data_IF_383853992566
#
_entry.id   IF_383853992566
#
_cell.length_a   1.000
_cell.length_b   1.000
_cell.length_c   1.000
_cell.angle_alpha   90.00
_cell.angle_beta   90.00
_cell.angle_gamma   90.00
#
_symmetry.space_group_name_H-M   'P 1'
#
loop_
_entity.id
_entity.type
_entity.pdbx_description
1 polymer ?
#
# COMPACT_ATOMS: atom_id res chain seq x y z
N UNK A 1 -26.24 11.92 19.55
CA UNK A 1 -25.71 10.94 18.60
C UNK A 1 -26.40 11.19 17.89
N UNK A 2 -26.08 11.69 17.00
CA UNK A 2 -26.40 12.31 15.47
C UNK A 2 -25.46 11.39 14.44
N UNK A 3 -25.56 9.93 13.89
CA UNK A 3 -25.06 9.22 12.61
C UNK A 3 -25.36 9.73 11.51
N UNK A 4 -24.24 11.08 11.27
CA UNK A 4 -24.11 12.13 9.96
C UNK A 4 -24.17 11.00 9.09
N UNK A 5 -24.77 10.88 7.63
CA UNK A 5 -25.19 10.14 7.09
C UNK A 5 -23.94 10.46 5.88
N UNK A 6 -22.26 9.67 6.02
CA UNK A 6 -21.33 10.55 5.82
C UNK A 6 -21.52 10.05 4.09
N UNK A 7 -21.95 8.85 3.76
CA UNK A 7 -22.67 8.35 2.42
C UNK A 7 -22.69 9.06 1.21
N UNK A 8 -23.81 10.19 1.77
CA UNK A 8 -24.53 11.46 0.71
C UNK A 8 -23.87 12.55 0.22
N UNK A 9 -22.89 12.83 1.02
CA UNK A 9 -21.43 13.60 0.89
C UNK A 9 -20.96 13.73 -0.62
N UNK A 10 -20.99 12.02 -0.96
CA UNK A 10 -19.79 11.60 -1.35
C UNK A 10 -19.88 11.73 -2.96
N UNK A 11 -21.00 12.15 -3.54
CA UNK A 11 -21.27 11.77 -4.88
C UNK A 11 -21.06 13.21 -5.59
N UNK A 12 -19.95 13.52 -6.27
CA UNK A 12 -19.86 14.39 -7.44
C UNK A 12 -20.76 14.52 -8.38
N UNK A 13 -21.89 14.73 -8.57
CA UNK A 13 -22.59 14.43 -9.78
C UNK A 13 -23.25 15.89 -10.38
N UNK A 14 -22.43 16.94 -9.98
CA UNK A 14 -22.13 18.03 -10.41
C UNK A 14 -21.44 18.66 -11.67
N UNK A 15 -20.28 17.67 -11.72
CA UNK A 15 -19.20 18.37 -13.10
C UNK A 15 -20.19 18.31 -14.38
N UNK A 16 -20.97 17.34 -14.75
CA UNK A 16 -21.82 18.49 -16.22
C UNK A 16 -22.85 18.61 -16.00
N UNK A 17 -23.32 19.69 -16.13
CA UNK A 17 -24.39 20.30 -16.06
C UNK A 17 -25.08 19.76 -17.86
N UNK A 18 -25.94 18.67 -17.49
CA UNK A 18 -26.22 17.85 -18.62
C UNK A 18 -27.62 18.51 -18.89
N UNK A 19 -28.27 19.09 -20.11
CA UNK A 19 -29.90 19.37 -20.09
C UNK A 19 -30.41 17.62 -20.47
N UNK A 20 -31.58 18.22 -19.98
CA UNK A 20 -32.54 16.58 -19.92
C UNK A 20 -32.75 15.78 -21.23
N UNK A 21 -32.50 16.48 -22.85
CA UNK A 21 -32.05 16.26 -23.72
C UNK A 21 -30.68 14.98 -24.07
N UNK A 22 -29.97 15.75 -23.79
CA UNK A 22 -28.71 15.03 -23.66
C UNK A 22 -28.62 13.75 -22.53
N UNK A 23 -29.27 13.80 -21.33
CA UNK A 23 -29.41 12.56 -20.58
C UNK A 23 -30.26 11.38 -21.02
N UNK A 24 -31.41 11.78 -22.30
CA UNK A 24 -32.15 10.50 -22.71
C UNK A 24 -31.32 10.21 -23.90
N UNK A 25 -30.00 10.98 -24.57
CA UNK A 25 -29.39 10.22 -25.60
C UNK A 25 -28.31 9.46 -24.76
N UNK A 26 -27.86 9.92 -24.03
CA UNK A 26 -27.10 8.83 -22.78
C UNK A 26 -27.70 7.83 -22.49
N UNK A 27 -29.03 7.83 -21.54
CA UNK A 27 -29.69 6.64 -21.21
C UNK A 27 -30.02 5.30 -22.67
N UNK A 28 -30.32 6.38 -23.36
CA UNK A 28 -30.91 5.56 -25.24
C UNK A 28 -29.24 4.93 -25.49
N UNK A 29 -28.19 5.28 -25.30
CA UNK A 29 -27.03 4.81 -25.82
C UNK A 29 -26.24 3.68 -25.19
N UNK A 30 -26.65 2.20 -25.41
CA UNK A 30 -26.34 1.17 -25.17
C UNK A 30 -24.99 0.76 -24.46
N UNK A 31 -23.97 1.43 -25.41
CA UNK A 31 -22.58 1.91 -25.08
C UNK A 31 -22.26 2.72 -23.77
N UNK A 32 -22.82 3.73 -23.66
CA UNK A 32 -22.79 4.77 -22.60
C UNK A 32 -23.24 3.92 -21.29
N UNK A 33 -24.37 3.43 -21.65
CA UNK A 33 -25.38 2.35 -20.45
C UNK A 33 -24.25 1.55 -19.75
N UNK A 34 -23.29 0.50 -21.07
CA UNK A 34 -22.45 -0.49 -20.21
C UNK A 34 -21.08 0.57 -19.74
N UNK A 35 -21.23 1.88 -19.96
CA UNK A 35 -19.61 2.31 -19.13
C UNK A 35 -20.23 2.43 -17.77
N UNK A 36 -21.05 3.23 -17.32
CA UNK A 36 -21.65 3.95 -16.12
C UNK A 36 -21.93 2.54 -15.47
N UNK A 37 -22.76 1.39 -15.85
CA UNK A 37 -22.76 0.24 -14.80
C UNK A 37 -21.08 -0.28 -14.49
N UNK A 38 -20.19 -0.51 -15.11
CA UNK A 38 -19.04 -0.95 -14.83
C UNK A 38 -18.21 0.50 -13.94
N UNK A 39 -18.46 1.43 -13.93
CA UNK A 39 -18.02 2.11 -13.24
C UNK A 39 -18.39 2.04 -12.04
N UNK A 40 -20.05 2.02 -11.90
CA UNK A 40 -20.89 1.56 -10.23
C UNK A 40 -20.31 0.19 -9.78
N UNK A 41 -19.86 -0.85 -10.56
CA UNK A 41 -19.40 -2.19 -10.08
C UNK A 41 -18.13 -1.80 -9.89
N UNK A 42 -16.91 -0.79 -10.40
CA UNK A 42 -15.99 -0.75 -9.74
C UNK A 42 -15.67 0.22 -8.65
N UNK A 43 -16.87 0.96 -8.66
CA UNK A 43 -17.04 2.15 -7.28
C UNK A 43 -17.26 0.88 -6.38
N UNK A 44 -18.56 -0.09 -6.48
CA UNK A 44 -18.65 -0.54 -5.15
C UNK A 44 -17.66 -1.47 -4.88
N UNK A 45 -17.06 -2.07 -5.81
CA UNK A 45 -16.49 -3.29 -5.00
C UNK A 45 -15.17 -2.44 -4.13
N UNK A 46 -14.83 -1.21 -5.19
CA UNK A 46 -14.02 -0.67 -4.01
C UNK A 46 -14.18 -0.22 -2.75
N UNK A 47 -15.01 0.17 -2.38
CA UNK A 47 -15.93 0.42 -0.97
C UNK A 47 -15.75 -1.02 -0.24
N UNK A 48 -16.31 -1.85 -1.16
CA UNK A 48 -16.44 -3.28 0.02
C UNK A 48 -15.03 -3.39 -0.06
N UNK A 49 -13.77 -3.44 -0.49
CA UNK A 49 -12.31 -3.51 0.34
C UNK A 49 -11.96 -2.32 1.21
N UNK A 50 -12.63 -1.07 1.06
CA UNK A 50 -12.04 -0.41 1.65
C UNK A 50 -12.90 -0.92 3.33
N UNK A 51 -14.19 -1.46 3.48
CA UNK A 51 -14.48 -1.84 4.20
C UNK A 51 -14.08 -2.95 5.34
N UNK A 52 -13.62 -4.20 4.52
CA UNK A 52 -12.89 -5.06 4.88
C UNK A 52 -11.47 -4.69 5.48
N UNK A 53 -10.89 -4.08 4.45
CA UNK A 53 -9.31 -3.89 5.21
C UNK A 53 -9.66 -3.21 6.47
N UNK A 54 -10.58 -2.90 6.82
CA UNK A 54 -10.92 -1.93 8.09
C UNK A 54 -11.51 -2.88 9.10
N UNK A 55 -12.36 -3.74 8.73
CA UNK A 55 -12.79 -4.58 9.44
C UNK A 55 -12.14 -5.61 9.81
N UNK A 56 -11.18 -6.64 8.74
CA UNK A 56 -10.36 -7.05 8.94
C UNK A 56 -8.80 -6.56 10.25
N UNK A 57 -8.33 -5.44 10.26
CA UNK A 57 -7.65 -4.93 10.76
C UNK A 57 -8.06 -4.58 12.67
N UNK A 58 -9.59 -4.50 12.44
CA UNK A 58 -9.82 -3.72 13.66
C UNK A 58 -10.71 -4.99 14.59
N UNK A 59 -10.40 -6.23 14.00
CA UNK A 59 -11.58 -7.09 14.14
C UNK A 59 -10.44 -8.37 14.48
N UNK A 60 -9.43 -8.31 13.73
CA UNK A 60 -8.48 -9.63 13.61
C UNK A 60 -7.21 -9.58 13.77
N UNK A 61 -6.73 -10.95 14.53
CA UNK A 61 -4.86 -10.88 14.97
C UNK A 61 -4.92 -11.33 13.51
N UNK A 62 -3.55 -10.33 13.20
CA UNK A 62 -3.35 -9.96 11.84
C UNK A 62 -2.12 -11.24 11.42
N UNK A 63 -1.30 -11.14 12.68
CA UNK A 63 -0.29 -12.09 12.86
C UNK A 63 -0.48 -13.70 12.70
N UNK A 64 -1.48 -14.02 13.46
CA UNK A 64 -2.45 -15.00 13.50
C UNK A 64 -2.94 -15.93 12.05
N UNK A 65 -3.79 -14.39 11.16
CA UNK A 65 -4.11 -14.78 10.12
C UNK A 65 -3.13 -15.08 9.02
N UNK A 66 -1.92 -14.35 8.84
CA UNK A 66 -0.76 -14.84 7.43
C UNK A 66 0.36 -15.69 8.54
N UNK A 67 0.37 -16.40 9.36
CA UNK A 67 0.94 -16.90 9.98
C UNK A 67 0.79 -18.52 9.02
N UNK A 68 -0.15 -18.52 8.30
CA UNK A 68 -0.09 -20.32 7.88
C UNK A 68 -0.29 -19.21 5.90
N UNK A 69 0.39 -18.28 5.85
CA UNK A 69 0.00 -17.89 4.34
C UNK A 69 1.73 -17.51 3.84
N UNK A 70 1.52 -17.99 2.94
CA UNK A 70 3.29 -17.85 2.41
C UNK A 70 3.55 -16.46 1.69
N UNK A 71 4.88 -16.38 1.47
CA UNK A 71 5.30 -14.88 1.58
C UNK A 71 4.49 -14.30 -0.07
N UNK A 72 4.25 -14.44 -0.98
CA UNK A 72 3.84 -14.21 -1.57
C UNK A 72 2.14 -13.59 -2.08
N UNK A 73 1.86 -14.54 -1.14
CA UNK A 73 0.13 -13.98 -0.19
C UNK A 73 0.09 -12.88 0.38
N UNK A 74 1.15 -12.93 0.97
CA UNK A 74 1.53 -11.46 2.16
C UNK A 74 1.47 -10.10 1.20
N UNK A 75 2.54 -10.37 0.43
CA UNK A 75 3.68 -9.46 -0.72
C UNK A 75 1.64 -9.00 -1.74
N UNK A 76 1.21 -9.96 -1.82
CA UNK A 76 -0.08 -9.40 -2.49
C UNK A 76 -1.17 -8.77 -2.03
N UNK A 77 -1.09 -9.03 -0.06
CA UNK A 77 -2.45 -8.51 -0.07
C UNK A 77 -1.40 -6.60 0.28
N UNK A 78 -0.34 -7.02 0.78
CA UNK A 78 0.46 -5.60 0.69
C UNK A 78 0.16 -4.41 -0.16
N UNK A 79 0.34 -5.06 -1.87
CA UNK A 79 0.33 -4.49 -2.88
C UNK A 79 -1.35 -4.03 -3.19
N UNK A 80 -2.20 -4.83 -2.23
CA UNK A 80 -3.95 -4.73 -2.61
C UNK A 80 -4.00 -3.20 -1.73
N UNK A 81 -3.72 -3.62 -0.80
CA UNK A 81 -3.25 -2.34 0.86
C UNK A 81 -3.05 -1.22 -0.08
N UNK A 82 -1.90 -1.02 -0.60
CA UNK A 82 -0.96 -0.04 -1.23
C UNK A 82 -2.09 0.76 -2.48
N UNK A 83 -1.88 -0.28 -3.34
CA UNK A 83 -3.51 0.37 -4.15
C UNK A 83 -4.52 0.77 -3.83
N UNK A 84 -5.04 0.14 -3.22
CA UNK A 84 -6.51 1.06 -2.36
C UNK A 84 -6.05 2.31 -1.83
N UNK A 85 -4.71 2.57 -0.94
CA UNK A 85 -4.57 3.83 -0.38
C UNK A 85 -4.44 4.80 -1.65
N UNK A 86 -3.38 4.56 -2.35
CA UNK A 86 -2.99 4.97 -3.73
C UNK A 86 -3.88 5.64 -4.58
N UNK A 87 -5.38 4.93 -4.76
CA UNK A 87 -6.40 5.21 -5.58
C UNK A 87 -7.44 6.72 -4.92
N UNK A 88 -7.60 5.53 -3.20
CA UNK A 88 -8.59 6.67 -2.42
C UNK A 88 -7.89 8.29 -2.37
N UNK A 89 -6.62 7.91 -1.83
CA UNK A 89 -6.04 9.01 -1.95
C UNK A 89 -5.72 10.27 -3.19
N UNK A 90 -6.05 9.30 -4.10
CA UNK A 90 -6.17 10.53 -5.57
C UNK A 90 -7.47 10.93 -5.83
N UNK A 91 -8.29 9.79 -5.45
CA UNK A 91 -9.94 10.55 -5.29
C UNK A 91 -9.93 11.35 -4.40
N UNK A 92 -9.63 11.72 -3.44
CA UNK A 92 -9.94 12.32 -1.95
C UNK A 92 -8.81 13.55 -1.79
N UNK A 93 -9.97 14.71 -1.59
CA UNK A 93 -8.77 15.92 -1.22
C UNK A 93 -8.73 15.69 0.30
N UNK A 94 -9.60 15.44 1.22
CA UNK A 94 -9.46 14.66 3.01
C UNK A 94 -9.55 13.68 2.69
N UNK A 95 -8.67 12.87 3.83
CA UNK A 95 -8.22 11.93 4.19
C UNK A 95 -8.92 11.44 4.84
N UNK A 96 -9.57 10.14 5.07
CA UNK A 96 -10.65 9.95 6.31
C UNK A 96 -9.23 9.12 7.17
N UNK A 97 -9.05 9.59 8.94
CA UNK A 97 -7.23 9.39 9.04
C UNK A 97 -7.52 8.17 9.73
N UNK A 98 -8.98 7.30 10.43
CA UNK A 98 -9.55 5.35 10.44
C UNK A 98 -8.89 4.77 9.66
N UNK A 99 -9.13 5.31 8.54
CA UNK A 99 -9.01 4.12 7.21
C UNK A 99 -7.80 4.71 7.07
N UNK A 100 -6.65 5.64 6.74
CA UNK A 100 -5.56 5.82 6.35
C UNK A 100 -4.73 4.48 7.67
N UNK A 101 -5.03 5.23 8.51
CA UNK A 101 -3.86 4.48 9.99
C UNK A 101 -4.20 3.22 9.66
N UNK A 102 -5.21 2.50 9.65
CA UNK A 102 -5.93 1.06 9.17
C UNK A 102 -4.84 0.35 8.48
N UNK A 103 -5.17 1.20 7.49
CA UNK A 103 -4.53 0.51 5.88
C UNK A 103 -2.73 0.68 6.05
N UNK A 104 -1.67 1.44 6.80
CA UNK A 104 -0.89 1.84 7.30
C UNK A 104 -0.20 1.03 8.05
N UNK A 105 -1.06 0.72 9.43
CA UNK A 105 -0.70 -0.29 10.24
C UNK A 105 -0.81 -1.87 10.15
N UNK A 106 -1.77 -2.06 9.18
CA UNK A 106 -1.92 -3.22 8.22
C UNK A 106 -0.50 -4.03 7.52
N UNK A 107 -0.57 -2.31 6.64
CA UNK A 107 0.85 -2.65 6.04
C UNK A 107 1.91 -3.05 6.47
N UNK A 108 2.22 -2.17 7.76
CA UNK A 108 3.65 -1.96 8.72
C UNK A 108 3.45 -3.44 9.13
N UNK A 109 2.43 -4.04 9.45
CA UNK A 109 2.26 -5.69 10.02
C UNK A 109 2.99 -6.67 9.53
N UNK A 110 2.14 -6.52 7.71
CA UNK A 110 2.46 -7.62 6.65
C UNK A 110 4.03 -7.42 6.10
N UNK A 111 4.64 -6.00 6.27
CA UNK A 111 6.07 -5.72 5.70
C UNK A 111 7.18 -6.63 7.22
N UNK A 112 6.36 -6.25 8.29
CA UNK A 112 7.40 -6.85 9.52
C UNK A 112 6.92 -8.31 9.90
N UNK A 113 6.18 -8.77 9.03
CA UNK A 113 6.42 -10.79 8.83
C UNK A 113 7.11 -11.17 7.99
N UNK A 114 6.98 -10.43 6.88
CA UNK A 114 8.01 -10.42 5.54
C UNK A 114 9.52 -10.54 5.75
N UNK A 115 9.85 -9.12 6.82
CA UNK A 115 10.89 -8.55 6.85
C UNK A 115 11.91 -9.96 7.78
N UNK A 116 10.93 -10.71 8.42
CA UNK A 116 11.58 -11.23 10.28
C UNK A 116 11.89 -12.09 9.11
N UNK A 117 10.68 -13.19 8.33
CA UNK A 117 10.72 -14.14 7.37
C UNK A 117 12.34 -14.16 6.88
N UNK A 118 12.68 -13.42 6.18
CA UNK A 118 14.48 -12.91 5.55
C UNK A 118 15.30 -12.70 6.52
N UNK A 119 15.02 -12.33 7.53
CA UNK A 119 16.07 -12.08 8.51
C UNK A 119 16.88 -11.12 8.41
N UNK A 120 15.98 -10.16 7.77
CA UNK A 120 16.53 -8.57 7.65
C UNK A 120 16.35 -7.98 8.88
N UNK A 121 17.64 -6.75 9.34
CA UNK A 121 17.66 -6.62 10.60
C UNK A 121 16.61 -4.93 10.39
N UNK A 122 15.95 -4.44 11.58
CA UNK A 122 15.18 -3.28 11.60
C UNK A 122 15.77 -2.03 11.21
N UNK A 123 15.73 -1.27 10.39
CA UNK A 123 16.38 -0.44 10.31
C UNK A 123 16.36 1.09 11.91
N UNK A 124 17.19 1.37 12.25
CA UNK A 124 16.84 2.08 13.47
C UNK A 124 16.54 3.51 13.00
N UNK A 125 14.97 4.00 13.22
CA UNK A 125 14.71 5.23 13.29
C UNK A 125 16.13 6.14 14.44
N UNK A 126 16.62 7.10 13.84
CA UNK A 126 17.02 7.69 14.25
C UNK A 126 16.71 8.52 15.52
N UNK A 127 17.01 8.52 16.65
CA UNK A 127 16.17 8.98 17.85
C UNK A 127 16.06 10.41 17.59
N UNK A 128 17.39 10.81 16.55
CA UNK A 128 17.36 12.41 16.58
C UNK A 128 16.16 13.21 15.62
N UNK A 129 15.51 12.09 15.02
CA UNK A 129 14.51 13.12 14.43
C UNK A 129 13.20 13.90 15.31
N UNK A 130 12.98 13.01 16.75
CA UNK A 130 12.46 13.96 17.66
C UNK A 130 12.93 15.32 18.55
N UNK A 131 14.19 16.09 17.67
CA UNK A 131 14.68 17.04 18.45
C UNK A 131 15.23 18.12 16.84
N UNK A 132 15.17 17.43 15.67
CA UNK A 132 15.17 18.45 14.67
C UNK A 132 14.03 19.50 14.16
N UNK A 133 13.56 20.23 13.97
CA UNK A 133 12.42 21.23 13.50
C UNK A 133 11.86 20.11 12.90
N UNK A 134 10.73 20.32 12.81
CA UNK A 134 9.53 19.58 11.98
C UNK A 134 9.50 20.10 10.51
N UNK A 135 10.61 19.66 9.46
CA UNK A 135 10.70 19.62 8.18
C UNK A 135 9.54 18.76 7.78
N UNK A 136 8.68 19.77 6.64
CA UNK A 136 7.54 19.31 6.27
C UNK A 136 7.52 18.33 5.35
N UNK A 137 8.47 17.59 5.53
CA UNK A 137 9.18 16.49 4.33
C UNK A 137 8.93 14.76 5.18
N UNK A 138 8.73 13.78 4.72
CA UNK A 138 8.76 12.70 5.08
C UNK A 138 10.22 11.89 5.09
N UNK A 139 10.43 11.49 5.92
CA UNK A 139 12.25 10.52 5.43
C UNK A 139 11.62 9.54 4.67
N UNK A 140 12.23 8.81 3.49
CA UNK A 140 12.26 8.07 2.67
C UNK A 140 13.30 7.10 2.70
N UNK A 141 13.23 6.17 2.39
CA UNK A 141 14.38 5.57 1.68
C UNK A 141 15.00 5.78 0.45
N UNK A 142 15.95 4.97 0.20
CA UNK A 142 16.57 5.09 -1.35
C UNK A 142 16.69 3.55 -1.58
N UNK A 143 15.71 3.53 -2.72
CA UNK A 143 15.52 2.10 -3.29
C UNK A 143 16.18 2.18 -4.87
N UNK A 144 17.43 1.10 -4.74
CA UNK A 144 18.27 0.47 -6.02
C UNK A 144 18.16 -0.89 -6.17
N UNK A 145 16.80 -1.10 -7.00
CA UNK A 145 16.64 -2.58 -7.29
C UNK A 145 17.43 -3.06 -7.92
N UNK A 146 17.50 -4.36 -8.46
CA UNK A 146 17.99 -5.62 -9.54
C UNK A 146 17.62 -4.98 -10.39
N UNK A 147 18.37 -4.57 -11.68
CA UNK A 147 18.09 -4.41 -13.22
C UNK A 147 17.65 -5.85 -13.78
N UNK A 148 18.17 -7.14 -13.34
CA UNK A 148 17.63 -8.46 -13.55
C UNK A 148 16.67 -9.13 -12.90
N UNK A 149 15.66 -8.38 -11.72
CA UNK A 149 15.34 -8.91 -11.11
C UNK A 149 14.63 -10.33 -11.32
N UNK A 150 13.68 -11.26 -11.38
CA UNK A 150 13.65 -12.66 -11.10
C UNK A 150 15.15 -13.53 -11.85
N UNK A 151 15.46 -12.90 -12.43
CA UNK A 151 16.07 -13.22 -13.66
C UNK A 151 17.70 -13.27 -13.09
N UNK A 152 18.14 -12.68 -11.97
CA UNK A 152 19.64 -12.21 -11.11
C UNK A 152 19.85 -13.42 -11.11
N UNK A 153 21.21 -13.78 -11.89
CA UNK A 153 21.98 -15.10 -11.30
C UNK A 153 22.46 -15.13 -9.78
N UNK A 154 22.62 -13.55 -9.69
CA UNK A 154 23.84 -13.48 -8.24
C UNK A 154 22.57 -13.89 -7.10
N UNK A 155 21.20 -13.24 -6.54
CA UNK A 155 20.33 -13.55 -5.87
C UNK A 155 20.34 -14.98 -6.14
N UNK A 156 19.68 -15.76 -7.16
CA UNK A 156 18.85 -16.69 -7.31
C UNK A 156 19.64 -18.01 -7.67
N UNK A 157 20.65 -18.17 -8.48
CA UNK A 157 21.50 -19.19 -9.27
C UNK A 157 22.96 -19.45 -8.38
N UNK A 158 23.06 -19.30 -6.88
CA UNK A 158 23.92 -19.56 -5.88
C UNK A 158 25.31 -20.69 -6.45
N UNK A 159 25.72 -21.08 -6.97
CA UNK A 159 26.13 -22.28 -7.36
C UNK A 159 27.71 -21.60 -6.70
N UNK A 160 28.51 -20.69 -6.59
CA UNK A 160 29.56 -20.14 -6.34
C UNK A 160 29.62 -18.99 -4.84
N UNK A 161 30.37 -19.37 -3.94
CA UNK A 161 30.52 -18.71 -2.82
C UNK A 161 30.82 -17.12 -2.99
N UNK A 162 31.28 -16.73 -3.47
CA UNK A 162 31.70 -15.31 -4.27
C UNK A 162 31.51 -14.08 -4.47
N UNK A 163 30.05 -14.71 -5.30
CA UNK A 163 29.10 -13.81 -6.02
C UNK A 163 27.81 -13.53 -5.75
N UNK A 164 27.78 -12.49 -4.74
CA UNK A 164 25.90 -12.06 -4.55
C UNK A 164 25.97 -11.15 -5.23
N UNK A 165 24.03 -10.68 -5.14
CA UNK A 165 23.87 -9.16 -5.76
C UNK A 165 23.85 -8.32 -4.50
N UNK A 166 24.67 -7.25 -5.46
CA UNK A 166 24.60 -5.89 -4.15
C UNK A 166 23.39 -5.24 -4.35
N UNK A 167 22.43 -5.18 -5.25
CA UNK A 167 21.36 -4.49 -5.05
C UNK A 167 20.16 -5.22 -4.90
N UNK A 168 19.19 -4.24 -4.59
CA UNK A 168 17.75 -4.31 -3.88
C UNK A 168 16.89 -5.74 -4.54
N UNK A 169 16.45 -6.56 -3.91
CA UNK A 169 15.67 -7.56 -4.75
C UNK A 169 14.03 -6.97 -3.71
N UNK A 170 14.70 -8.01 -2.11
CA UNK A 170 13.61 -7.36 -1.07
C UNK A 170 13.96 -6.73 -0.27
N UNK A 171 12.93 -5.87 0.23
CA UNK A 171 13.43 -4.63 1.13
C UNK A 171 12.26 -4.21 2.04
N UNK A 172 11.97 -5.16 2.42
CA UNK A 172 10.77 -4.88 3.93
C UNK A 172 11.10 -3.71 4.82
N UNK A 173 12.72 -4.53 5.60
CA UNK A 173 12.84 -3.74 6.64
C UNK A 173 12.75 -1.76 5.92
N UNK A 174 13.07 -1.22 4.61
CA UNK A 174 12.89 -0.21 4.06
C UNK A 174 11.40 0.54 4.15
N UNK A 175 10.93 -0.73 3.70
CA UNK A 175 8.83 -0.41 3.80
C UNK A 175 8.57 -0.02 5.36
N UNK A 176 8.91 -1.19 6.01
CA UNK A 176 8.58 -1.02 6.96
C UNK A 176 8.73 0.38 7.60
N UNK A 177 10.02 0.80 7.79
CA UNK A 177 10.43 2.06 7.66
C UNK A 177 9.97 3.31 7.10
N UNK A 178 9.60 3.48 5.87
CA UNK A 178 8.79 4.75 5.39
C UNK A 178 7.45 4.39 5.62
N UNK A 179 6.70 2.93 6.65
CA UNK A 179 5.30 3.22 6.33
C UNK A 179 5.57 4.08 7.44
N UNK A 180 5.95 3.53 8.66
CA UNK A 180 6.50 3.96 9.99
C UNK A 180 6.48 5.56 10.30
N UNK A 181 7.61 6.20 9.26
CA UNK A 181 7.94 7.19 8.65
C UNK A 181 6.71 8.40 8.60
N UNK A 182 5.82 7.46 7.35
CA UNK A 182 4.43 8.39 7.01
C UNK A 182 3.92 8.01 8.44
N UNK A 183 3.22 6.99 9.40
CA UNK A 183 2.62 6.92 10.71
C UNK A 183 2.78 8.17 11.25
N UNK A 184 4.16 8.27 11.59
CA UNK A 184 4.42 9.45 12.51
C UNK A 184 4.42 10.60 11.89
N UNK A 185 4.21 10.96 10.97
CA UNK A 185 4.07 12.77 10.15
C UNK A 185 2.19 12.63 10.07
N UNK A 186 1.27 11.69 9.68
CA UNK A 186 0.29 11.76 10.22
C UNK A 186 -0.01 11.79 10.99
N UNK A 187 0.18 11.64 12.34
CA UNK A 187 -0.01 11.59 13.94
C UNK A 187 0.31 12.92 14.41
N UNK A 188 1.57 13.35 13.86
CA UNK A 188 2.24 14.51 14.37
C UNK A 188 1.32 15.98 13.58
N UNK A 189 0.70 15.81 12.50
CA UNK A 189 -0.29 16.73 11.79
C UNK A 189 -1.47 16.51 12.23
N UNK A 190 -1.89 15.65 12.69
CA UNK A 190 -3.14 15.27 13.36
C UNK A 190 -3.51 16.14 14.77
N UNK A 191 -2.25 16.23 15.68
CA UNK A 191 -2.18 16.46 16.26
C UNK A 191 -2.18 17.94 16.84
N UNK A 192 -1.36 18.76 15.75
CA UNK A 192 -1.03 20.18 15.91
C UNK A 192 -2.54 20.99 15.59
N UNK A 193 -3.56 20.20 14.86
CA UNK A 193 -4.22 20.87 14.68
C UNK A 193 -5.88 20.37 15.22
N UNK A 194 -5.89 20.67 16.40
CA UNK A 194 -6.96 20.67 17.37
C UNK A 194 -8.37 19.74 17.11
N UNK A 195 -7.95 18.70 17.71
CA UNK A 195 -8.50 17.55 17.80
C UNK A 195 -10.29 17.78 17.71
N UNK A 196 -10.99 17.33 16.27
CA UNK A 196 -12.18 17.48 16.22
C UNK A 196 -12.05 17.31 14.30
N UNK A 197 -11.29 17.17 13.38
CA UNK A 197 -11.44 16.42 11.99
C UNK A 197 -10.94 15.02 12.08
N UNK A 198 -11.58 14.17 12.20
CA UNK A 198 -11.30 13.04 11.89
C UNK A 198 -10.41 12.93 9.60
N UNK A 199 -10.07 13.65 9.54
CA UNK A 199 -9.44 14.18 8.08
C UNK A 199 -8.09 14.33 8.39
N UNK A 200 -7.58 14.26 7.42
CA UNK A 200 -5.98 14.54 6.85
C UNK A 200 -6.14 15.54 5.86
N UNK A 201 -5.79 16.47 5.40
CA UNK A 201 -5.59 17.21 4.61
C UNK A 201 -4.67 16.91 3.45
N UNK A 202 -4.47 15.96 2.52
CA UNK A 202 -4.32 15.08 1.60
C UNK A 202 -3.27 16.00 1.17
N UNK A 203 -1.61 16.05 1.36
CA UNK A 203 -0.43 17.02 0.95
C UNK A 203 0.65 15.57 0.13
N UNK A 204 1.30 16.64 -1.10
CA UNK A 204 2.00 16.02 -1.95
C UNK A 204 3.20 15.27 -1.54
N UNK A 205 3.62 15.32 -0.47
CA UNK A 205 4.41 14.51 0.70
C UNK A 205 4.02 12.78 1.11
N UNK A 206 2.56 13.23 1.48
CA UNK A 206 1.44 11.83 1.55
C UNK A 206 1.53 10.96 0.07
N UNK A 207 1.07 11.54 -0.80
CA UNK A 207 1.15 11.07 -2.47
C UNK A 207 2.59 10.45 -2.61
N UNK A 208 3.55 10.95 -2.67
CA UNK A 208 4.76 10.89 -2.70
C UNK A 208 5.40 9.30 -2.28
N UNK A 209 5.09 9.77 -0.45
CA UNK A 209 5.70 8.22 -0.27
C UNK A 209 4.55 6.90 0.03
N UNK A 210 3.17 7.32 -0.56
CA UNK A 210 2.25 6.58 -1.23
C UNK A 210 2.54 5.60 -2.11
N UNK A 211 3.23 6.78 -3.32
CA UNK A 211 3.31 6.10 -4.65
C UNK A 211 4.59 5.30 -4.97
N UNK A 212 5.75 5.98 -4.06
CA UNK A 212 7.46 5.20 -4.11
C UNK A 212 6.59 3.81 -3.15
N UNK A 213 5.55 3.61 -2.04
CA UNK A 213 5.22 2.17 -1.27
C UNK A 213 4.56 1.40 -2.19
N UNK A 214 3.80 2.07 -3.15
CA UNK A 214 3.17 1.25 -4.26
C UNK A 214 4.09 0.71 -5.06
N UNK A 215 5.18 1.48 -5.76
CA UNK A 215 6.27 1.11 -7.04
C UNK A 215 7.37 0.37 -6.20
N UNK A 216 7.70 0.03 -5.25
CA UNK A 216 8.59 -0.48 -4.34
C UNK A 216 7.95 -2.30 -3.89
N UNK A 217 6.68 -1.62 -3.90
CA UNK A 217 6.09 -3.47 -3.09
C UNK A 217 5.28 -4.08 -4.54
N UNK A 218 5.46 -3.40 -5.49
CA UNK A 218 4.60 -3.82 -7.07
C UNK A 218 6.06 -4.30 -7.40
N UNK A 219 7.52 -3.54 -7.06
CA UNK A 219 8.68 -4.73 -7.82
C UNK A 219 9.05 -5.83 -7.29
N UNK A 220 8.70 -5.92 -5.33
CA UNK A 220 9.15 -6.96 -5.05
C UNK A 220 8.07 -8.19 -5.44
N UNK A 221 6.92 -8.17 -5.16
CA UNK A 221 5.45 -8.89 -5.96
C UNK A 221 6.31 -9.57 -7.35
N UNK A 222 6.06 -7.94 -8.27
CA UNK A 222 6.22 -8.93 -9.39
C UNK A 222 7.34 -9.99 -9.71
N UNK A 223 8.39 -9.51 -8.78
CA UNK A 223 9.56 -10.38 -9.12
C UNK A 223 9.44 -11.98 -8.33
N UNK A 224 8.81 -11.83 -7.05
CA UNK A 224 8.57 -13.34 -6.28
C UNK A 224 7.36 -14.02 -7.20
N UNK A 225 6.49 -13.27 -7.87
CA UNK A 225 5.33 -13.96 -8.22
C UNK A 225 6.39 -14.15 -9.81
N UNK A 226 6.68 -13.62 -10.29
CA UNK A 226 7.72 -14.34 -11.91
C UNK A 226 8.28 -15.70 -11.17
N UNK A 227 9.25 -15.66 -10.15
CA UNK A 227 9.90 -17.10 -9.79
C UNK A 227 8.72 -18.10 -9.05
N UNK A 228 7.36 -17.55 -8.70
CA UNK A 228 6.73 -18.73 -8.01
C UNK A 228 5.71 -19.37 -9.62
N UNK A 229 5.69 -18.38 -10.15
CA UNK A 229 4.96 -19.22 -11.63
C UNK A 229 4.46 -20.51 -12.45
N UNK A 230 5.97 -20.87 -12.12
CA UNK A 230 6.26 -22.52 -12.70
C UNK A 230 6.42 -23.59 -11.21
N UNK A 231 6.25 -22.66 -10.05
CA UNK A 231 6.59 -24.22 -9.30
C UNK A 231 5.23 -24.27 -8.46
N UNK A 232 5.66 -25.27 -8.00
CA UNK A 232 3.84 -26.25 -7.06
C UNK A 232 4.19 -24.75 -5.50
N UNK A 233 2.52 -24.11 -5.14
CA UNK A 233 2.50 -23.16 -3.63
C UNK A 233 3.30 -23.76 -3.16
N UNK A 234 3.76 -25.31 -2.10
CA UNK A 234 4.80 -25.84 -1.63
C UNK A 234 5.58 -24.73 -1.51
N UNK A 235 6.63 -25.09 -2.53
CA UNK A 235 7.70 -24.34 -2.67
C UNK A 235 7.64 -22.89 -2.71
N UNK A 236 6.85 -21.88 -2.78
CA UNK A 236 7.07 -20.67 -2.93
C UNK A 236 8.09 -19.75 -2.10
N UNK A 237 7.56 -20.42 -1.10
CA UNK A 237 8.67 -19.57 0.09
C UNK A 237 10.38 -20.11 -0.23
N UNK A 238 10.76 -20.96 -0.70
CA UNK A 238 12.07 -20.77 -1.09
C UNK A 238 12.16 -20.01 -1.82
N UNK A 239 11.82 -19.11 -2.48
CA UNK A 239 11.88 -18.13 -3.35
C UNK A 239 12.02 -17.12 -3.18
N UNK A 240 11.17 -16.75 -1.80
CA UNK A 240 11.43 -15.33 -1.63
C UNK A 240 13.33 -15.45 0.07
N UNK A 241 14.06 -15.06 -0.58
CA UNK A 241 15.21 -14.81 0.41
C UNK A 241 16.37 -13.73 -0.42
N UNK A 242 16.82 -13.46 0.35
CA UNK A 242 18.32 -12.25 0.04
C UNK A 242 19.55 -12.84 0.05
N UNK A 243 20.17 -13.15 -1.16
CA UNK A 243 21.54 -13.77 -0.97
C UNK A 243 22.24 -12.40 -0.81
N UNK A 244 22.81 -11.67 0.90
CA UNK A 244 23.55 -11.10 0.97
C UNK A 244 25.09 -11.80 0.99
N UNK A 245 25.73 -10.94 0.66
CA UNK A 245 27.20 -10.96 1.42
C UNK A 245 27.16 -10.72 2.51
N UNK A 246 27.67 -11.82 3.26
CA UNK A 246 27.79 -11.59 5.00
C UNK A 246 29.37 -10.32 5.24
#
# INVERSE_FOLDING_TARGET
MSDINWLESFINKDSLKTTPEIEIIIKSNKFINNIETKIEEMEVDFLSKMHEIKNTFENSDINLIYSSKNSLEILQKELEIVKLISKYSLQNNKLEYGFISSCLKYLLTLSEILRIRIKQQPLNMNKNYNNKSFNNNISRCSYKFCNYKDECTYNYNFSKKTNSCYQDHYVHNMVSHDVESLITYINSNSNSNNINNNSINHNKEILKTINTLSFVIGHMEGELRAKCLYNDPKDWEKYHYINTSK
#
